data_IF_777672266800
#
_entry.id   IF_777672266800
#
_cell.length_a   1.000
_cell.length_b   1.000
_cell.length_c   1.000
_cell.angle_alpha   90.00
_cell.angle_beta   90.00
_cell.angle_gamma   90.00
#
_symmetry.space_group_name_H-M   'P 1'
#
loop_
_entity.id
_entity.type
_entity.pdbx_description
1 polymer ?
#
# COMPACT_ATOMS: atom_id res chain seq x y z
N UNK A 1 -34.23 -48.20 -41.78
CA UNK A 1 -35.31 -48.39 -41.95
C UNK A 1 -35.73 -48.76 -40.84
N UNK A 2 -36.69 -47.94 -39.74
CA UNK A 2 -38.01 -47.83 -38.80
C UNK A 2 -37.06 -49.08 -37.97
N UNK A 3 -37.79 -48.81 -36.40
CA UNK A 3 -38.59 -48.29 -35.66
C UNK A 3 -38.39 -47.36 -34.17
N UNK A 4 -39.02 -46.35 -34.17
CA UNK A 4 -39.42 -45.83 -32.53
C UNK A 4 -40.45 -46.49 -32.13
N UNK A 5 -40.23 -46.41 -30.41
CA UNK A 5 -41.76 -46.33 -29.51
C UNK A 5 -40.78 -46.78 -28.20
N UNK A 6 -41.21 -45.73 -27.23
CA UNK A 6 -42.20 -44.95 -26.70
C UNK A 6 -41.72 -44.74 -25.35
N UNK A 7 -41.60 -43.35 -25.32
CA UNK A 7 -42.06 -42.28 -23.61
C UNK A 7 -42.25 -42.85 -22.81
N UNK A 8 -41.77 -42.76 -21.36
CA UNK A 8 -41.99 -41.97 -20.33
C UNK A 8 -41.32 -40.73 -19.50
N UNK A 9 -42.64 -40.17 -19.00
CA UNK A 9 -42.22 -38.88 -19.13
C UNK A 9 -41.62 -38.38 -17.46
N UNK A 10 -40.85 -37.41 -17.11
CA UNK A 10 -40.74 -36.36 -15.87
C UNK A 10 -40.22 -36.94 -14.96
N UNK A 11 -39.46 -36.80 -13.91
CA UNK A 11 -39.50 -35.69 -12.94
C UNK A 11 -38.06 -34.84 -12.83
N UNK A 12 -38.69 -33.38 -13.24
CA UNK A 12 -37.57 -32.29 -12.53
C UNK A 12 -37.11 -32.42 -11.28
N UNK A 13 -35.59 -32.53 -10.31
CA UNK A 13 -35.19 -31.14 -9.76
C UNK A 13 -33.88 -31.02 -9.96
N UNK A 14 -33.84 -29.80 -10.84
CA UNK A 14 -32.45 -28.87 -10.65
C UNK A 14 -32.20 -27.96 -9.51
N UNK A 15 -31.73 -28.55 -8.46
CA UNK A 15 -30.98 -27.75 -7.34
C UNK A 15 -30.24 -26.55 -8.21
N UNK A 16 -30.41 -25.55 -8.21
CA UNK A 16 -29.57 -24.55 -8.42
C UNK A 16 -29.26 -23.89 -7.31
N UNK A 17 -28.35 -24.22 -6.66
CA UNK A 17 -26.84 -24.09 -5.36
C UNK A 17 -26.78 -22.41 -5.98
N UNK A 18 -27.33 -21.15 -5.99
CA UNK A 18 -27.31 -19.85 -6.26
C UNK A 18 -25.93 -19.61 -5.39
N UNK A 19 -24.87 -19.87 -5.42
CA UNK A 19 -23.85 -19.57 -3.79
C UNK A 19 -23.78 -17.84 -4.42
N UNK A 20 -24.54 -16.95 -3.20
CA UNK A 20 -24.25 -16.06 -2.87
C UNK A 20 -23.28 -15.23 -2.95
N UNK A 21 -22.85 -14.43 -4.08
CA UNK A 21 -21.54 -13.80 -3.88
C UNK A 21 -21.55 -12.92 -2.55
N UNK A 22 -21.13 -12.72 -1.41
CA UNK A 22 -21.39 -11.89 -0.68
C UNK A 22 -20.09 -10.56 -1.72
N UNK A 23 -21.13 -9.86 -1.97
CA UNK A 23 -20.07 -8.34 -2.76
C UNK A 23 -19.93 -7.68 -1.25
N UNK A 24 -18.61 -7.53 -0.76
CA UNK A 24 -18.25 -7.02 0.15
C UNK A 24 -17.86 -5.69 -0.52
N UNK A 25 -19.23 -4.41 -0.53
CA UNK A 25 -19.07 -3.32 -0.57
C UNK A 25 -17.57 -2.52 0.46
N UNK A 26 -17.40 -2.68 -0.16
CA UNK A 26 -15.82 -1.48 0.67
C UNK A 26 -16.50 -0.51 1.14
N UNK A 27 -16.35 0.20 2.10
CA UNK A 27 -16.97 0.84 2.58
C UNK A 27 -15.35 2.23 2.15
N UNK A 28 -15.81 3.17 1.81
CA UNK A 28 -14.96 4.24 1.48
C UNK A 28 -14.39 4.97 3.19
N UNK A 29 -13.33 4.01 3.97
CA UNK A 29 -12.75 5.03 5.03
C UNK A 29 -12.60 6.07 4.99
N UNK A 30 -13.46 6.70 5.57
CA UNK A 30 -13.80 8.30 5.33
C UNK A 30 -12.17 8.88 5.87
N UNK A 31 -11.34 8.53 5.52
CA UNK A 31 -10.16 10.12 5.48
C UNK A 31 -10.46 11.05 4.72
N UNK A 32 -9.44 12.35 4.98
CA UNK A 32 -9.39 13.49 3.84
C UNK A 32 -9.42 13.05 2.73
N UNK A 33 -10.09 13.60 1.62
CA UNK A 33 -9.39 14.19 0.17
C UNK A 33 -8.20 13.73 0.13
N UNK A 34 -7.99 12.69 -0.85
CA UNK A 34 -6.28 12.47 -1.10
C UNK A 34 -5.96 13.93 -1.45
N UNK A 35 -6.51 14.71 -2.25
CA UNK A 35 -5.71 15.77 -2.73
C UNK A 35 -5.90 16.93 -1.31
N UNK A 36 -6.21 17.00 -0.32
CA UNK A 36 -6.12 17.74 0.53
C UNK A 36 -4.83 17.41 1.27
N UNK A 37 -4.28 16.07 1.82
CA UNK A 37 -3.19 15.71 1.99
C UNK A 37 -2.12 15.87 1.04
N UNK A 38 -1.89 15.57 -0.04
CA UNK A 38 -0.66 16.05 -1.16
C UNK A 38 -0.49 17.50 -1.07
N UNK A 39 -1.45 18.06 -0.60
CA UNK A 39 -1.29 19.52 -0.81
C UNK A 39 -0.56 20.24 0.52
N UNK A 40 -0.65 19.73 1.52
CA UNK A 40 0.00 19.55 2.48
C UNK A 40 1.52 19.52 2.86
N UNK A 41 1.65 18.10 2.11
CA UNK A 41 2.76 17.43 2.43
C UNK A 41 3.92 18.21 1.28
N UNK A 42 3.75 18.62 0.36
CA UNK A 42 4.02 19.38 -0.67
C UNK A 42 4.30 21.17 -0.32
N UNK A 43 3.61 21.60 0.58
CA UNK A 43 3.96 23.09 1.02
C UNK A 43 5.15 22.75 2.40
N UNK A 44 5.05 21.95 2.81
CA UNK A 44 5.87 21.44 3.99
C UNK A 44 7.48 20.91 3.50
N UNK A 45 7.32 20.61 1.93
CA UNK A 45 8.47 20.13 1.90
C UNK A 45 9.13 21.18 0.69
N UNK A 46 7.91 21.85 0.46
CA UNK A 46 8.80 23.23 -0.48
C UNK A 46 9.42 24.12 0.47
N UNK A 47 8.63 24.48 1.52
CA UNK A 47 9.32 25.32 2.66
C UNK A 47 10.53 25.27 3.34
N UNK A 48 10.22 23.75 3.74
CA UNK A 48 12.11 23.16 4.52
C UNK A 48 12.96 23.02 3.45
N UNK A 49 13.15 22.90 2.23
CA UNK A 49 14.11 22.87 1.04
C UNK A 49 14.54 24.65 0.59
N UNK A 50 13.09 25.03 0.52
CA UNK A 50 13.32 26.41 -0.28
C UNK A 50 13.08 25.92 -1.40
N UNK A 51 12.47 25.26 -2.13
CA UNK A 51 11.79 24.41 -3.44
C UNK A 51 11.48 26.06 -4.64
N UNK A 52 11.88 26.30 -5.57
CA UNK A 52 11.33 26.91 -6.44
C UNK A 52 9.84 26.32 -6.90
N UNK A 53 9.43 26.94 -7.55
CA UNK A 53 8.21 26.88 -8.30
C UNK A 53 8.28 25.41 -9.58
N UNK A 54 9.37 26.03 -10.18
CA UNK A 54 9.53 25.35 -11.21
C UNK A 54 10.42 23.57 -10.30
N UNK A 55 10.97 23.29 -9.51
CA UNK A 55 11.37 22.10 -8.61
C UNK A 55 10.04 21.31 -7.94
N UNK A 56 9.38 22.77 -7.14
CA UNK A 56 7.88 21.59 -6.39
C UNK A 56 7.20 21.57 -7.99
N UNK A 57 6.79 21.54 -8.86
CA UNK A 57 6.20 21.03 -10.33
C UNK A 57 6.63 20.04 -10.41
N UNK A 58 8.35 19.70 -11.00
CA UNK A 58 9.00 18.88 -11.46
C UNK A 58 8.88 17.58 -10.55
N UNK A 59 9.19 17.90 -8.69
CA UNK A 59 9.12 17.07 -7.84
C UNK A 59 7.47 16.21 -8.20
N UNK A 60 6.77 17.27 -7.83
CA UNK A 60 5.39 17.08 -8.17
C UNK A 60 5.22 15.77 -9.04
N UNK A 61 4.84 16.20 -10.08
CA UNK A 61 5.26 14.98 -11.36
C UNK A 61 5.55 14.16 -10.87
N UNK A 62 6.91 13.63 -10.36
CA UNK A 62 7.27 12.43 -10.42
C UNK A 62 6.43 11.74 -9.34
N UNK A 63 6.04 12.35 -8.35
CA UNK A 63 4.97 12.02 -7.02
C UNK A 63 3.93 11.75 -7.61
N UNK A 64 3.23 12.36 -8.53
CA UNK A 64 2.16 12.36 -9.51
C UNK A 64 1.82 10.84 -9.87
N UNK A 65 2.52 10.82 -10.87
CA UNK A 65 3.27 9.54 -12.00
C UNK A 65 2.90 8.10 -10.85
N UNK A 66 3.80 7.89 -10.18
CA UNK A 66 3.97 6.60 -9.37
C UNK A 66 2.77 6.29 -8.12
N UNK A 67 1.74 7.87 -8.33
CA UNK A 67 0.96 7.78 -6.63
C UNK A 67 -0.01 6.29 -6.65
N UNK A 68 -0.74 5.81 -8.15
CA UNK A 68 -1.61 4.37 -7.31
C UNK A 68 -0.84 3.43 -7.60
N UNK A 69 0.30 3.15 -8.14
CA UNK A 69 1.21 2.27 -7.61
C UNK A 69 1.68 2.03 -6.19
N UNK A 70 2.00 3.50 -5.99
CA UNK A 70 2.11 3.66 -4.50
C UNK A 70 1.12 3.14 -3.53
N UNK A 71 -0.01 3.23 -3.97
CA UNK A 71 -1.53 3.23 -3.11
C UNK A 71 -1.65 1.79 -3.36
N UNK A 72 -1.49 1.34 -4.61
CA UNK A 72 -2.00 -0.13 -4.20
C UNK A 72 -0.99 -1.60 -3.84
N UNK A 73 0.45 -1.01 -3.80
CA UNK A 73 1.47 -1.54 -3.02
C UNK A 73 1.32 -1.11 -1.65
N UNK A 74 1.18 0.04 -1.00
CA UNK A 74 0.78 0.31 0.59
C UNK A 74 -0.21 -0.43 1.19
N UNK A 75 -1.28 -0.77 0.27
CA UNK A 75 -2.40 -1.63 0.50
C UNK A 75 -2.01 -3.28 0.54
N UNK A 76 -1.35 -3.68 -0.43
CA UNK A 76 -0.81 -5.00 -0.35
C UNK A 76 0.21 -4.80 0.79
N UNK A 77 1.03 -4.13 0.92
CA UNK A 77 1.82 -4.46 2.08
C UNK A 77 1.12 -4.57 3.56
N UNK A 78 0.23 -3.66 3.84
CA UNK A 78 -1.04 -3.84 4.89
C UNK A 78 -1.81 -5.22 4.88
N UNK A 79 -2.11 -5.32 3.78
CA UNK A 79 -2.99 -6.79 4.22
C UNK A 79 -1.94 -8.00 4.43
N UNK A 80 -0.97 -7.89 3.70
CA UNK A 80 0.02 -8.85 4.12
C UNK A 80 0.18 -9.01 5.27
N UNK A 81 0.60 -8.23 5.72
CA UNK A 81 0.60 -8.09 7.09
C UNK A 81 -0.45 -8.29 8.37
N UNK A 82 -1.10 -7.87 7.93
CA UNK A 82 -2.41 -8.24 8.64
C UNK A 82 -2.91 -9.74 8.86
N UNK A 83 -2.63 -10.94 7.23
CA UNK A 83 -2.76 -11.92 6.74
C UNK A 83 -1.66 -12.81 7.74
N UNK A 84 -0.61 -12.04 7.93
CA UNK A 84 0.72 -12.87 8.62
C UNK A 84 0.19 -13.27 10.41
N UNK A 85 -0.12 -11.99 10.54
CA UNK A 85 -0.40 -11.42 12.18
C UNK A 85 -1.30 -12.78 12.20
N UNK A 86 -2.66 -13.04 11.42
CA UNK A 86 -3.96 -13.83 11.80
C UNK A 86 -2.76 -14.97 12.08
N UNK A 87 -2.25 -15.22 10.82
CA UNK A 87 -1.86 -16.71 10.76
C UNK A 87 -1.16 -17.57 11.85
N UNK A 88 -0.30 -16.06 12.63
CA UNK A 88 0.62 -16.79 13.98
C UNK A 88 -0.62 -16.39 15.49
N UNK A 89 -1.15 -15.83 14.94
CA UNK A 89 -2.42 -15.66 16.31
C UNK A 89 -3.08 -17.21 16.39
N UNK A 90 -3.60 -17.26 15.03
CA UNK A 90 -4.49 -18.72 14.57
C UNK A 90 -3.38 -19.99 14.62
N UNK A 91 -2.21 -19.87 15.66
CA UNK A 91 -1.34 -20.94 15.44
C UNK A 91 -1.44 -22.03 13.95
N UNK A 92 -1.40 -21.04 12.64
CA UNK A 92 -1.68 -21.72 11.69
C UNK A 92 -0.21 -22.89 11.51
N UNK A 93 -0.39 -23.61 10.11
CA UNK A 93 0.82 -24.72 9.71
C UNK A 93 1.81 -23.49 9.52
N UNK A 94 3.42 -24.29 10.06
CA UNK A 94 4.65 -23.36 9.77
C UNK A 94 4.78 -22.92 8.57
N UNK A 95 4.82 -23.42 7.73
CA UNK A 95 4.50 -23.59 6.16
C UNK A 95 3.92 -22.06 6.07
N UNK A 96 2.92 -22.10 6.10
CA UNK A 96 2.02 -21.18 5.97
C UNK A 96 2.42 -19.69 6.56
N UNK A 97 3.06 -19.64 7.60
CA UNK A 97 3.57 -18.79 8.32
C UNK A 97 4.71 -18.53 7.29
N UNK A 98 5.63 -18.76 7.26
CA UNK A 98 7.35 -18.63 6.46
C UNK A 98 6.62 -18.45 5.01
N UNK A 99 5.64 -18.94 4.30
CA UNK A 99 4.93 -18.57 2.93
C UNK A 99 4.98 -17.21 3.19
N UNK A 100 4.21 -16.34 4.15
CA UNK A 100 3.17 -14.84 4.24
C UNK A 100 4.67 -14.31 4.86
N UNK A 101 5.61 -14.64 5.36
CA UNK A 101 6.50 -13.96 6.02
C UNK A 101 7.70 -13.60 5.06
N UNK A 102 7.86 -14.19 3.94
CA UNK A 102 8.25 -13.96 2.69
C UNK A 102 7.89 -13.15 1.79
N UNK A 103 6.82 -13.43 1.66
CA UNK A 103 5.58 -12.12 0.89
C UNK A 103 5.67 -10.83 1.31
N UNK A 104 5.87 -11.01 2.95
CA UNK A 104 6.13 -9.44 3.39
C UNK A 104 7.51 -8.87 3.34
N UNK A 105 8.13 -9.66 3.62
CA UNK A 105 9.69 -9.26 2.87
C UNK A 105 10.39 -8.72 1.73
N UNK A 106 9.73 -9.56 0.50
CA UNK A 106 9.57 -8.90 -0.63
C UNK A 106 8.64 -7.55 -0.95
N UNK A 107 7.58 -7.25 0.18
CA UNK A 107 6.68 -6.34 -0.30
C UNK A 107 7.65 -5.23 0.36
N UNK A 108 7.95 -5.22 1.41
CA UNK A 108 9.16 -3.87 1.50
C UNK A 108 10.56 -3.90 1.27
N UNK A 109 11.00 -4.76 0.91
CA UNK A 109 12.32 -4.49 -0.50
C UNK A 109 11.46 -3.41 -1.47
N UNK A 110 10.60 -4.36 -2.09
CA UNK A 110 9.91 -3.18 -3.31
C UNK A 110 9.82 -1.59 -2.51
N UNK A 111 9.38 -1.78 -1.37
CA UNK A 111 9.20 -0.26 -0.65
C UNK A 111 10.51 0.88 -0.67
N UNK A 112 11.21 -0.09 -0.65
CA UNK A 112 13.01 0.56 -0.26
C UNK A 112 12.73 0.78 -1.87
N UNK A 113 13.40 -0.15 -2.87
CA UNK A 113 13.13 0.01 -4.91
C UNK A 113 12.90 1.42 -4.93
N UNK A 114 11.41 1.45 -4.52
CA UNK A 114 10.42 2.51 -4.99
C UNK A 114 11.05 3.94 -4.58
N UNK A 115 11.67 3.97 -3.18
CA UNK A 115 11.80 4.63 -2.79
C UNK A 115 12.97 5.50 -3.37
N UNK A 116 14.08 4.80 -3.16
CA UNK A 116 15.48 4.96 -4.00
C UNK A 116 15.16 5.16 -5.37
N UNK A 117 14.27 4.79 -6.38
CA UNK A 117 13.85 4.99 -8.04
C UNK A 117 13.31 6.44 -7.64
N UNK A 118 12.61 7.16 -6.65
CA UNK A 118 11.94 8.16 -6.16
C UNK A 118 13.18 9.58 -6.24
N UNK A 119 13.87 8.88 -5.47
CA UNK A 119 15.07 9.63 -4.77
C UNK A 119 15.84 10.28 -6.06
N UNK A 120 16.78 9.49 -6.81
CA UNK A 120 17.43 9.26 -7.60
C UNK A 120 16.79 10.28 -9.00
N UNK A 121 15.56 10.11 -9.13
CA UNK A 121 14.90 11.17 -9.87
C UNK A 121 14.80 12.43 -9.24
N UNK A 122 14.71 12.39 -8.16
CA UNK A 122 14.63 14.04 -7.28
C UNK A 122 15.68 14.83 -6.66
N UNK A 123 16.90 13.94 -7.01
CA UNK A 123 18.24 14.35 -6.71
C UNK A 123 18.95 15.58 -7.64
N UNK A 124 18.59 15.42 -9.22
CA UNK A 124 19.41 16.21 -9.61
C UNK A 124 18.53 17.47 -9.95
N UNK A 125 16.96 17.63 -9.53
CA UNK A 125 16.44 18.72 -9.23
C UNK A 125 17.10 19.95 -8.31
N UNK A 126 17.27 19.17 -7.56
CA UNK A 126 18.14 19.68 -6.38
C UNK A 126 19.08 20.68 -6.07
N UNK A 127 19.48 21.48 -5.64
CA UNK A 127 20.60 21.96 -5.22
C UNK A 127 21.39 21.30 -4.35
N UNK A 128 23.11 21.88 -3.98
CA UNK A 128 23.82 21.02 -3.13
C UNK A 128 22.94 21.26 -1.91
N UNK A 129 23.08 22.56 -1.95
CA UNK A 129 22.40 22.87 -0.30
C UNK A 129 21.38 22.20 -0.20
N UNK A 130 19.93 22.28 -0.86
CA UNK A 130 18.97 20.96 -0.98
C UNK A 130 19.20 20.05 -0.79
N UNK A 131 20.04 18.95 -1.06
CA UNK A 131 20.86 17.94 -0.90
C UNK A 131 20.71 17.77 0.65
N UNK A 132 21.75 18.45 0.86
CA UNK A 132 22.55 18.40 2.43
C UNK A 132 21.22 18.63 3.68
N UNK A 133 19.99 19.72 3.41
CA UNK A 133 19.04 20.06 4.07
C UNK A 133 17.84 18.49 3.94
N UNK A 134 17.93 17.75 2.67
CA UNK A 134 17.19 16.29 2.58
C UNK A 134 17.69 15.56 3.09
N UNK A 135 19.03 15.18 3.27
CA UNK A 135 19.83 14.41 4.18
C UNK A 135 19.60 14.45 5.66
N UNK A 136 19.50 15.92 6.47
CA UNK A 136 19.26 16.19 7.69
C UNK A 136 18.05 15.64 7.95
N UNK A 137 16.64 16.25 7.13
CA UNK A 137 15.43 15.73 7.50
C UNK A 137 14.64 13.71 7.84
N UNK A 138 16.04 13.41 7.12
CA UNK A 138 15.68 11.75 7.52
C UNK A 138 16.29 11.53 8.56
N UNK A 139 17.23 12.02 9.39
CA UNK A 139 17.50 11.87 10.59
C UNK A 139 16.63 11.91 11.73
N UNK A 140 15.89 12.72 11.40
CA UNK A 140 15.01 13.76 12.50
C UNK A 140 14.02 12.57 12.48
N UNK A 141 12.91 11.78 11.97
CA UNK A 141 11.81 10.77 12.31
C UNK A 141 12.40 9.78 13.15
N UNK A 142 13.80 9.44 13.16
CA UNK A 142 14.13 8.45 14.01
C UNK A 142 14.44 9.16 15.67
N UNK A 143 14.22 10.00 15.59
CA UNK A 143 15.03 10.70 17.21
C UNK A 143 13.84 11.01 17.94
N UNK A 144 11.97 11.06 17.19
CA UNK A 144 11.18 11.64 17.75
C UNK A 144 10.32 9.80 18.30
N UNK A 145 10.94 9.13 18.16
CA UNK A 145 10.37 7.81 18.69
C UNK A 145 11.13 7.70 19.64
N UNK A 146 12.37 7.69 19.98
CA UNK A 146 13.19 7.94 21.38
C UNK A 146 12.36 8.80 22.39
N UNK A 147 11.68 9.86 22.29
CA UNK A 147 11.35 10.59 23.41
C UNK A 147 9.95 10.14 24.02
N UNK A 148 9.21 9.42 23.47
CA UNK A 148 8.22 8.78 24.28
C UNK A 148 8.20 7.89 24.53
N UNK A 149 9.46 6.67 24.67
CA UNK A 149 9.51 5.62 25.42
C UNK A 149 10.12 5.88 26.51
N UNK A 150 10.68 6.78 27.19
CA UNK A 150 11.45 7.66 28.10
C UNK A 150 10.16 8.26 29.61
N UNK A 151 9.04 7.96 28.99
CA UNK A 151 8.12 9.10 29.85
C UNK A 151 7.18 7.85 30.27
N UNK A 152 7.59 6.93 30.80
CA UNK A 152 5.90 5.91 30.98
C UNK A 152 6.74 4.99 32.39
N UNK A 153 7.93 5.84 33.15
CA UNK A 153 8.32 5.39 34.14
C UNK A 153 8.80 6.16 35.24
N UNK A 154 7.65 7.03 35.88
CA UNK A 154 7.41 8.33 36.70
C UNK A 154 6.44 8.12 37.47
#
# INVERSE_FOLDING_TARGET
MKRARSFWVATLLVVATVGAAAVAVAQPAGGPPAEKRHHRWESKLQQRLGLTDDQAQQIRQIHQRDADARRQHYQALRQARAELRALVLDNADPAAIEAKQMQVQQLLSQSVEMRVRTLREIAPILTVEQREKMKQMGGERGRHFRRHRGSSES
#
